data_IF_293096581748
#
_entry.id   IF_293096581748
#
_cell.length_a   1.000
_cell.length_b   1.000
_cell.length_c   1.000
_cell.angle_alpha   90.00
_cell.angle_beta   90.00
_cell.angle_gamma   90.00
#
_symmetry.space_group_name_H-M   'P 1'
#
loop_
_entity.id
_entity.type
_entity.pdbx_description
1 polymer ?
#
# COMPACT_ATOMS: atom_id res chain seq x y z
N UNK A 1 7.95 -25.99 -8.35
CA UNK A 1 7.42 -24.57 -7.50
C UNK A 1 5.81 -24.60 -8.56
N UNK A 2 4.94 -24.40 -8.09
CA UNK A 2 3.61 -24.22 -8.60
C UNK A 2 3.41 -23.07 -9.15
N UNK A 3 3.54 -22.73 -10.49
CA UNK A 3 3.54 -21.54 -11.42
C UNK A 3 1.98 -20.93 -11.42
N UNK A 4 2.72 -19.35 -10.61
CA UNK A 4 1.06 -18.48 -11.28
C UNK A 4 1.65 -17.92 -12.37
N UNK A 5 0.24 -17.47 -12.90
CA UNK A 5 0.63 -16.64 -14.17
C UNK A 5 1.10 -15.19 -13.80
N UNK A 6 2.21 -15.05 -13.38
CA UNK A 6 2.77 -13.98 -12.45
C UNK A 6 4.50 -13.66 -13.55
N UNK A 7 4.87 -12.80 -14.48
CA UNK A 7 6.27 -12.97 -14.68
C UNK A 7 6.77 -12.06 -13.79
N UNK A 8 7.86 -12.04 -13.15
CA UNK A 8 8.66 -11.24 -12.04
C UNK A 8 9.51 -10.38 -13.21
N UNK A 9 9.02 -9.26 -13.33
CA UNK A 9 10.19 -8.19 -14.32
C UNK A 9 11.89 -8.32 -14.00
N UNK A 10 12.99 -7.92 -14.29
CA UNK A 10 14.06 -8.12 -14.38
C UNK A 10 14.40 -7.61 -13.02
N UNK A 11 13.84 -6.31 -12.51
CA UNK A 11 14.33 -5.54 -10.97
C UNK A 11 13.99 -6.97 -9.99
N UNK A 12 12.80 -7.49 -10.09
CA UNK A 12 12.26 -8.55 -8.99
C UNK A 12 13.54 -9.56 -9.16
N UNK A 13 13.55 -9.96 -10.02
CA UNK A 13 14.21 -10.92 -10.44
C UNK A 13 15.63 -10.82 -9.67
N UNK A 14 16.46 -9.64 -10.26
CA UNK A 14 17.71 -8.75 -9.34
C UNK A 14 17.50 -9.04 -8.12
N UNK A 15 16.63 -8.37 -7.43
CA UNK A 15 16.49 -8.32 -5.80
C UNK A 15 16.10 -9.67 -5.66
N UNK A 16 15.53 -10.87 -5.89
CA UNK A 16 15.43 -12.44 -5.52
C UNK A 16 16.46 -12.87 -5.53
N UNK A 17 17.42 -12.42 -6.48
CA UNK A 17 19.19 -12.82 -6.82
C UNK A 17 19.85 -12.40 -5.79
N UNK A 18 19.72 -11.95 -4.99
CA UNK A 18 20.55 -10.96 -3.72
C UNK A 18 20.33 -12.11 -2.78
N UNK A 19 20.11 -13.32 -2.72
CA UNK A 19 19.58 -14.22 -1.42
C UNK A 19 20.12 -15.54 -2.16
N UNK A 20 20.90 -15.80 -1.10
CA UNK A 20 22.14 -16.74 -1.06
C UNK A 20 20.99 -17.75 -1.08
N UNK A 21 20.37 -18.03 -0.33
CA UNK A 21 19.74 -19.59 -0.55
C UNK A 21 18.18 -20.07 -1.02
N UNK A 22 18.64 -20.74 -1.87
CA UNK A 22 17.99 -21.20 -2.87
C UNK A 22 16.05 -21.58 -2.01
N UNK A 23 16.39 -22.38 -1.16
CA UNK A 23 14.85 -22.78 -0.68
C UNK A 23 14.28 -21.29 0.35
N UNK A 24 14.77 -20.25 0.38
CA UNK A 24 14.62 -18.91 1.00
C UNK A 24 14.29 -18.28 -0.17
N UNK A 25 14.87 -18.18 -1.17
CA UNK A 25 14.59 -17.65 -2.22
C UNK A 25 13.23 -18.09 -3.06
N UNK A 26 13.35 -19.70 -3.42
CA UNK A 26 11.69 -19.78 -4.02
C UNK A 26 10.73 -19.60 -3.04
N UNK A 27 10.70 -19.07 -1.35
CA UNK A 27 9.76 -19.72 -0.51
C UNK A 27 9.26 -18.25 -0.45
N UNK A 28 10.15 -17.27 -0.81
CA UNK A 28 10.36 -15.93 -1.22
C UNK A 28 9.37 -15.44 -1.75
N UNK A 29 9.36 -15.33 -3.40
CA UNK A 29 9.12 -15.79 -4.43
C UNK A 29 7.66 -16.14 -4.69
N UNK A 30 7.75 -17.92 -3.53
CA UNK A 30 6.39 -18.24 -3.72
C UNK A 30 4.88 -17.81 -3.31
N UNK A 31 5.67 -16.98 -1.92
CA UNK A 31 4.68 -16.17 -1.49
C UNK A 31 4.46 -14.47 -1.60
N UNK A 32 5.40 -13.82 -2.44
CA UNK A 32 4.97 -12.58 -3.49
C UNK A 32 4.06 -12.73 -4.65
N UNK A 33 4.25 -14.08 -5.29
CA UNK A 33 3.47 -14.38 -6.52
C UNK A 33 1.99 -14.59 -5.81
N UNK A 34 2.12 -15.52 -4.61
CA UNK A 34 0.48 -15.67 -4.24
C UNK A 34 0.00 -14.11 -3.78
N UNK A 35 0.44 -12.87 -3.27
CA UNK A 35 0.21 -11.90 -3.12
C UNK A 35 -0.31 -11.26 -3.98
N UNK A 36 0.19 -11.26 -5.41
CA UNK A 36 0.08 -10.83 -6.60
C UNK A 36 -1.01 -11.22 -7.06
N UNK A 37 -1.42 -12.85 -6.71
CA UNK A 37 -2.66 -13.19 -7.48
C UNK A 37 -3.35 -12.53 -7.15
N UNK A 38 -3.72 -12.85 -5.34
CA UNK A 38 -5.09 -12.68 -4.66
C UNK A 38 -5.38 -11.43 -5.14
N UNK A 39 -4.50 -10.12 -5.33
CA UNK A 39 -4.94 -9.02 -5.58
C UNK A 39 -5.58 -8.75 -6.92
N UNK A 40 -4.89 -9.58 -7.97
CA UNK A 40 -5.72 -9.83 -9.42
C UNK A 40 -6.96 -10.16 -9.42
N UNK A 41 -7.07 -10.85 -8.22
CA UNK A 41 -8.22 -11.89 -7.94
C UNK A 41 -9.45 -10.85 -7.53
N UNK A 42 -8.91 -10.54 -6.43
CA UNK A 42 -9.78 -9.66 -5.67
C UNK A 42 -10.03 -8.61 -6.62
N UNK A 43 -8.99 -7.57 -7.47
CA UNK A 43 -9.56 -6.65 -8.71
C UNK A 43 -10.42 -7.32 -9.51
N UNK A 44 -10.12 -8.45 -10.28
CA UNK A 44 -11.26 -9.10 -11.02
C UNK A 44 -12.98 -9.32 -9.99
N UNK A 45 -12.69 -9.77 -8.91
CA UNK A 45 -14.14 -9.63 -8.40
C UNK A 45 -14.80 -8.38 -8.17
N UNK A 46 -14.27 -6.94 -8.02
CA UNK A 46 -14.92 -5.42 -7.91
C UNK A 46 -14.94 -5.53 -9.58
N UNK A 47 -14.08 -5.49 -10.48
CA UNK A 47 -14.67 -5.51 -11.85
C UNK A 47 -16.04 -6.45 -12.26
N UNK A 48 -15.77 -7.35 -12.19
CA UNK A 48 -17.42 -8.12 -12.28
C UNK A 48 -18.24 -7.39 -11.63
N UNK A 49 -18.32 -7.36 -10.55
CA UNK A 49 -18.98 -6.50 -9.52
C UNK A 49 -19.80 -5.50 -9.86
N UNK A 50 -19.04 -4.56 -10.72
CA UNK A 50 -19.28 -2.84 -11.17
C UNK A 50 -18.92 -2.14 -9.99
N UNK A 51 -17.73 -2.47 -9.76
CA UNK A 51 -16.81 -1.41 -8.18
C UNK A 51 -15.71 -1.31 -8.71
N UNK A 52 -15.53 -1.02 -9.56
CA UNK A 52 -14.37 -0.52 -10.16
C UNK A 52 -13.83 0.89 -9.98
N UNK A 53 -14.45 1.47 -8.93
CA UNK A 53 -13.55 2.43 -8.40
C UNK A 53 -12.98 2.02 -6.70
N UNK A 54 -12.98 0.73 -6.31
CA UNK A 54 -12.57 0.12 -5.71
C UNK A 54 -11.08 -0.75 -6.02
N UNK A 55 -11.09 -0.73 -7.01
CA UNK A 55 -9.85 -1.48 -7.57
C UNK A 55 -8.23 -0.64 -7.07
N UNK A 56 -7.31 -1.27 -6.37
CA UNK A 56 -6.15 -1.09 -6.01
C UNK A 56 -5.22 -1.79 -6.86
N UNK A 57 -4.47 -1.44 -8.03
CA UNK A 57 -3.52 -2.30 -8.41
C UNK A 57 -2.71 -2.52 -7.66
N UNK A 58 -1.91 -1.56 -6.75
CA UNK A 58 -1.05 -1.54 -5.78
C UNK A 58 -1.15 -2.01 -4.45
N UNK A 59 -2.27 -2.02 -4.04
CA UNK A 59 -2.51 -2.20 -2.52
C UNK A 59 -3.42 -3.52 -2.61
N UNK A 60 -3.32 -4.54 -1.34
CA UNK A 60 -3.47 -5.59 -1.03
C UNK A 60 -3.90 -5.81 0.56
N UNK A 61 -5.35 -5.53 0.66
CA UNK A 61 -5.83 -5.53 2.52
C UNK A 61 -5.69 -7.02 2.65
N UNK A 62 -5.09 -7.81 3.78
CA UNK A 62 -5.55 -8.94 4.29
C UNK A 62 -4.71 -8.94 6.00
N UNK A 63 -5.67 -10.35 6.20
CA UNK A 63 -4.82 -10.39 7.55
C UNK A 63 -3.89 -11.31 7.06
N UNK A 64 -2.62 -11.56 7.90
CA UNK A 64 -2.08 -12.67 8.41
C UNK A 64 -2.53 -13.83 8.42
N UNK A 65 -3.52 -14.35 9.33
CA UNK A 65 -4.43 -15.55 9.58
C UNK A 65 -5.18 -15.59 8.26
N UNK A 66 -5.79 -14.72 7.73
CA UNK A 66 -6.56 -15.14 6.35
C UNK A 66 -5.42 -15.60 5.09
N UNK A 67 -4.55 -15.24 4.80
CA UNK A 67 -3.34 -14.72 3.89
C UNK A 67 -2.55 -16.54 4.29
N UNK A 68 -2.20 -17.00 5.48
CA UNK A 68 -2.05 -18.47 5.67
C UNK A 68 -3.06 -19.72 5.33
N UNK A 69 -4.44 -18.93 5.61
CA UNK A 69 -5.90 -19.86 5.02
C UNK A 69 -5.76 -20.43 3.90
N UNK A 70 -5.61 -19.16 3.31
CA UNK A 70 -5.79 -19.39 1.86
C UNK A 70 -4.76 -19.90 0.87
N UNK A 71 -3.37 -19.48 1.57
CA UNK A 71 -1.99 -20.22 0.77
C UNK A 71 -1.80 -21.19 0.73
N UNK A 72 -2.35 -22.33 2.60
CA UNK A 72 -2.54 -23.51 2.68
C UNK A 72 -2.55 -24.76 1.87
N UNK A 73 -4.17 -23.48 0.81
CA UNK A 73 -4.97 -24.60 -0.08
C UNK A 73 -4.28 -25.08 -1.13
N UNK A 74 -3.55 -24.24 -1.23
CA UNK A 74 -2.24 -24.46 -2.96
C UNK A 74 -0.95 -24.55 -2.68
N UNK A 75 -0.80 -24.72 -0.96
CA UNK A 75 0.49 -24.64 -1.28
C UNK A 75 0.99 -25.46 0.38
N UNK A 76 2.49 -26.03 0.72
CA UNK A 76 2.55 -26.53 1.57
C UNK A 76 2.18 -26.06 2.95
N UNK A 77 2.31 -26.60 3.94
CA UNK A 77 1.83 -25.85 5.23
C UNK A 77 2.80 -24.69 6.08
N UNK A 78 2.56 -23.66 6.01
CA UNK A 78 3.88 -22.70 6.69
C UNK A 78 3.69 -22.45 8.12
N UNK A 79 4.22 -22.03 8.95
CA UNK A 79 3.95 -21.54 10.15
C UNK A 79 3.67 -19.80 10.12
N UNK A 80 2.77 -19.39 10.96
CA UNK A 80 2.56 -18.11 11.04
C UNK A 80 4.33 -17.27 11.24
N UNK A 81 5.08 -17.97 11.63
CA UNK A 81 6.32 -17.11 12.40
C UNK A 81 7.41 -17.43 10.70
N UNK A 82 7.42 -18.14 9.66
CA UNK A 82 7.83 -18.31 9.05
C UNK A 82 7.52 -17.26 8.10
N UNK A 83 5.94 -17.06 7.73
CA UNK A 83 4.95 -16.12 6.77
C UNK A 83 6.17 -14.99 7.20
N UNK A 84 5.73 -14.07 8.27
CA UNK A 84 6.06 -13.42 8.95
C UNK A 84 7.51 -12.70 8.69
N UNK A 85 8.72 -13.97 8.89
CA UNK A 85 10.17 -13.89 8.78
C UNK A 85 10.30 -13.56 7.37
N UNK A 86 9.22 -14.49 6.19
CA UNK A 86 9.00 -14.19 4.23
C UNK A 86 9.17 -12.56 3.95
N UNK A 87 7.88 -12.25 4.71
CA UNK A 87 7.33 -11.14 4.58
C UNK A 87 8.09 -9.67 5.05
N UNK A 88 9.20 -10.35 5.88
CA UNK A 88 9.96 -9.26 6.36
C UNK A 88 11.06 -9.28 5.44
N UNK A 89 11.52 -10.04 4.82
CA UNK A 89 12.95 -10.39 3.89
C UNK A 89 11.70 -9.70 2.50
N UNK A 90 10.53 -9.52 1.96
CA UNK A 90 10.09 -9.18 1.16
C UNK A 90 10.19 -7.31 1.20
N UNK A 91 9.84 -6.40 2.56
CA UNK A 91 10.30 -5.79 2.90
C UNK A 91 11.70 -4.59 2.76
N UNK A 92 12.70 -5.96 3.39
CA UNK A 92 14.03 -5.80 2.96
C UNK A 92 14.60 -5.47 1.68
N UNK A 93 14.15 -6.37 1.01
CA UNK A 93 14.30 -6.48 -0.85
C UNK A 93 13.78 -5.34 -1.27
N UNK A 94 12.44 -4.53 -0.40
CA UNK A 94 11.91 -3.38 -1.64
C UNK A 94 11.27 -3.99 -2.58
N UNK A 95 10.48 -5.14 -2.38
CA UNK A 95 9.15 -5.45 -2.99
C UNK A 95 7.83 -5.23 -2.72
N UNK A 96 7.72 -4.93 -1.01
CA UNK A 96 6.50 -4.19 -0.56
C UNK A 96 6.58 -3.73 0.12
N UNK A 97 5.80 -3.02 0.58
CA UNK A 97 5.66 -2.03 2.23
C UNK A 97 4.72 -2.66 2.73
N UNK A 98 4.36 -2.81 3.90
CA UNK A 98 3.19 -3.28 4.76
C UNK A 98 3.20 -1.97 6.02
N UNK A 99 1.46 -1.80 5.90
CA UNK A 99 0.73 -0.91 6.54
C UNK A 99 -0.20 -1.90 7.63
N UNK A 100 0.30 -1.74 8.75
CA UNK A 100 -0.91 -2.53 10.05
C UNK A 100 -1.35 -1.25 10.46
N UNK A 101 -2.90 -2.00 10.31
CA UNK A 101 -4.21 -1.07 10.90
C UNK A 101 -4.75 -1.70 11.62
N UNK A 102 -4.86 -1.97 13.22
CA UNK A 102 -5.69 -2.95 13.82
C UNK A 102 -5.02 -4.34 13.36
N UNK A 103 -5.69 -5.32 13.66
CA UNK A 103 -5.71 -6.86 12.65
C UNK A 103 -4.97 -7.07 11.27
N UNK A 104 -5.57 -5.75 10.48
CA UNK A 104 -5.86 -5.38 9.10
C UNK A 104 -4.06 -5.07 8.82
N UNK A 105 -3.70 -5.96 7.98
CA UNK A 105 -2.34 -5.62 7.28
C UNK A 105 -2.57 -5.62 5.50
N UNK A 106 -2.12 -4.18 5.54
CA UNK A 106 -1.97 -3.87 3.98
C UNK A 106 -0.96 -3.70 3.07
N UNK A 107 -1.24 -4.55 2.34
CA UNK A 107 0.36 -4.84 1.35
C UNK A 107 0.60 -3.98 0.10
N UNK A 108 1.80 -2.59 0.36
CA UNK A 108 1.27 -2.00 -1.26
C UNK A 108 2.83 -2.40 -1.78
N UNK A 109 2.38 -2.94 -2.93
CA UNK A 109 3.54 -3.79 -4.02
C UNK A 109 4.36 -2.74 -4.87
N UNK A 110 5.64 -2.28 -4.72
CA UNK A 110 6.39 -1.64 -5.45
C UNK A 110 6.69 -1.72 -7.09
N UNK A 111 6.33 -3.16 -7.49
CA UNK A 111 5.88 -3.39 -9.36
C UNK A 111 4.63 -2.20 -9.93
N UNK A 112 4.16 -1.91 -9.49
CA UNK A 112 2.96 -0.66 -9.85
C UNK A 112 3.52 0.71 -9.85
N UNK A 113 4.38 0.92 -8.72
CA UNK A 113 5.03 2.24 -8.55
C UNK A 113 5.83 2.73 -9.22
N UNK A 114 6.77 2.58 -10.85
CA UNK A 114 6.61 2.73 -11.38
C UNK A 114 6.03 2.56 -12.61
N UNK A 115 5.94 3.70 -13.18
CA UNK A 115 4.46 4.13 -14.21
C UNK A 115 2.92 3.83 -14.08
N UNK A 116 2.57 4.42 -13.82
CA UNK A 116 0.86 4.68 -13.95
C UNK A 116 0.44 4.81 -14.97
N UNK A 117 1.61 5.54 -15.94
CA UNK A 117 1.54 5.66 -17.19
C UNK A 117 1.65 3.98 -18.16
N UNK A 118 2.64 3.62 -18.30
CA UNK A 118 3.82 2.52 -18.74
C UNK A 118 2.24 1.18 -19.08
N UNK A 119 1.87 1.00 -17.93
CA UNK A 119 1.26 -0.06 -17.22
C UNK A 119 -0.25 0.31 -17.87
N UNK A 120 -0.74 1.38 -17.84
CA UNK A 120 -2.05 1.49 -19.38
C UNK A 120 -1.49 0.85 -21.27
N UNK A 121 -0.61 0.64 -20.99
CA UNK A 121 -0.44 0.42 -22.65
C UNK A 121 0.35 -1.03 -22.70
N UNK A 122 0.69 -1.84 -21.95
CA UNK A 122 1.45 -3.38 -22.14
C UNK A 122 0.30 -4.26 -22.49
N UNK A 123 -1.04 -3.99 -22.52
CA UNK A 123 -2.19 -5.08 -22.87
C UNK A 123 -2.46 -5.16 -24.75
N UNK A 124 -1.62 -4.77 -25.18
CA UNK A 124 -2.06 -4.54 -26.75
C UNK A 124 -0.35 -5.22 -27.46
N UNK A 125 0.40 -6.66 -26.83
CA UNK A 125 1.04 -6.67 -27.87
C UNK A 125 0.69 -8.20 -27.59
N UNK A 126 0.54 -9.15 -29.12
CA UNK A 126 -0.23 -10.26 -29.09
C UNK A 126 1.05 -11.67 -28.36
N UNK A 127 0.28 -12.36 -28.07
CA UNK A 127 1.26 -13.48 -27.77
C UNK A 127 1.72 -13.68 -28.63
N UNK A 128 3.17 -13.90 -28.92
CA UNK A 128 3.89 -14.85 -29.42
C UNK A 128 4.55 -15.54 -28.33
N UNK A 129 3.81 -16.90 -28.71
CA UNK A 129 4.26 -18.75 -28.32
C UNK A 129 3.25 -19.12 -27.10
N UNK A 130 2.09 -20.01 -27.30
CA UNK A 130 2.46 -20.73 -25.40
C UNK A 130 3.21 -21.70 -25.46
N UNK A 131 3.95 -21.87 -24.70
CA UNK A 131 5.09 -23.15 -23.77
C UNK A 131 3.85 -23.91 -22.95
N UNK A 132 3.35 -25.07 -23.81
CA UNK A 132 2.29 -26.07 -22.86
C UNK A 132 2.35 -25.69 -21.74
N UNK A 133 0.73 -25.44 -21.46
CA UNK A 133 0.42 -25.46 -19.69
C UNK A 133 -0.06 -26.40 -19.64
N UNK A 134 0.67 -27.78 -18.61
CA UNK A 134 0.30 -28.58 -17.87
C UNK A 134 -1.01 -27.63 -16.73
N UNK A 135 -2.35 -27.46 -17.17
CA UNK A 135 -3.29 -26.68 -16.29
C UNK A 135 -3.64 -27.88 -15.24
N UNK A 136 -3.45 -27.86 -13.66
CA UNK A 136 -3.46 -28.25 -12.80
C UNK A 136 -5.47 -27.47 -12.05
N UNK A 137 -6.29 -28.43 -12.37
CA UNK A 137 -7.32 -28.20 -11.81
C UNK A 137 -7.69 -27.80 -10.86
N UNK A 138 -7.44 -26.59 -10.26
CA UNK A 138 -8.05 -26.09 -8.79
C UNK A 138 -9.67 -25.92 -8.83
N UNK A 139 -10.21 -27.07 -8.16
CA UNK A 139 -11.82 -27.21 -8.18
C UNK A 139 -11.84 -26.25 -7.27
N UNK A 140 -12.62 -25.32 -7.69
CA UNK A 140 -13.86 -24.55 -7.10
C UNK A 140 -14.59 -25.62 -6.43
N UNK A 141 -14.00 -26.39 -5.35
CA UNK A 141 -15.06 -26.97 -4.51
C UNK A 141 -15.89 -25.68 -3.49
N UNK A 142 -17.31 -25.55 -4.31
CA UNK A 142 -18.22 -25.14 -3.44
C UNK A 142 -18.05 -25.55 -2.06
N UNK A 143 -18.35 -24.54 -1.35
CA UNK A 143 -18.61 -24.61 0.29
C UNK A 143 -19.25 -25.83 0.93
N UNK A 144 -18.33 -26.59 1.94
CA UNK A 144 -19.12 -28.08 2.06
C UNK A 144 -20.40 -27.64 3.00
N UNK A 145 -20.80 -26.82 3.09
CA UNK A 145 -22.14 -26.09 3.51
C UNK A 145 -23.68 -26.50 1.96
N UNK A 146 -23.05 -26.57 1.34
CA UNK A 146 -23.82 -26.72 0.08
C UNK A 146 -24.09 -28.01 -0.61
N UNK A 147 -23.60 -28.90 0.04
CA UNK A 147 -23.90 -30.43 0.04
C UNK A 147 -24.55 -31.27 0.94
N UNK A 148 -25.97 -30.79 1.17
CA UNK A 148 -26.88 -32.32 1.63
C UNK A 148 -28.19 -32.02 0.30
N UNK A 149 -27.89 -32.33 -0.44
CA UNK A 149 -29.12 -33.46 -0.98
C UNK A 149 -29.95 -34.40 -0.39
N UNK A 150 -31.14 -34.05 -0.05
CA UNK A 150 -32.55 -34.45 0.28
C UNK A 150 -32.76 -33.64 1.77
N UNK A 151 -32.87 -32.65 2.11
CA UNK A 151 -34.22 -32.15 2.62
C UNK A 151 -35.41 -31.36 1.73
N UNK A 152 -36.34 -31.92 1.16
CA UNK A 152 -37.04 -31.09 0.45
C UNK A 152 -37.80 -30.34 1.51
N UNK A 153 -37.47 -28.76 1.39
CA UNK A 153 -37.88 -27.77 2.24
C UNK A 153 -39.11 -27.75 1.67
N UNK A 154 -40.53 -28.03 2.44
CA UNK A 154 -41.81 -27.88 1.88
C UNK A 154 -41.87 -26.28 2.53
N UNK A 155 -42.01 -25.47 1.27
CA UNK A 155 -42.18 -24.37 0.92
C UNK A 155 -43.75 -23.79 1.65
N UNK A 156 -44.15 -24.41 2.61
CA UNK A 156 -45.61 -23.65 2.73
C UNK A 156 -45.12 -23.87 4.94
N UNK A 157 -44.35 -24.02 5.57
CA UNK A 157 -44.53 -23.69 6.55
C UNK A 157 -44.19 -22.35 7.03
N UNK A 158 -45.47 -21.79 7.11
CA UNK A 158 -45.48 -20.68 7.59
C UNK A 158 -45.45 -20.08 9.22
N UNK A 159 -43.89 -20.46 9.56
CA UNK A 159 -43.64 -20.30 11.34
C UNK A 159 -42.35 -19.47 11.14
N UNK A 160 -41.79 -18.67 10.34
CA UNK A 160 -40.62 -17.88 11.18
C UNK A 160 -41.13 -15.93 10.97
N UNK A 161 -41.45 -15.99 12.11
CA UNK A 161 -41.25 -14.80 12.33
C UNK A 161 -40.25 -14.15 12.56
N UNK A 162 -39.46 -12.91 11.66
CA UNK A 162 -38.39 -12.54 11.50
C UNK A 162 -38.11 -12.12 13.02
N UNK A 163 -36.88 -12.63 13.55
CA UNK A 163 -36.47 -11.91 14.68
C UNK A 163 -35.55 -10.67 14.54
N UNK A 164 -36.64 -9.60 14.00
CA UNK A 164 -35.66 -8.28 14.16
C UNK A 164 -35.52 -8.03 15.75
N UNK A 165 -34.26 -7.59 16.00
CA UNK A 165 -33.92 -7.54 17.16
C UNK A 165 -35.09 -6.32 17.73
N UNK A 166 -35.47 -6.42 18.96
CA UNK A 166 -36.88 -5.44 19.25
C UNK A 166 -35.85 -4.08 19.46
N UNK A 167 -36.57 -3.33 19.09
CA UNK A 167 -36.30 -1.74 18.88
C UNK A 167 -34.59 -1.34 17.80
N UNK A 168 -34.99 -2.02 16.75
CA UNK A 168 -34.04 -1.58 16.00
C UNK A 168 -34.55 -0.37 15.35
N UNK A 169 -34.65 0.72 15.72
CA UNK A 169 -34.87 1.98 14.62
C UNK A 169 -34.22 2.55 13.77
N UNK A 170 -35.00 1.92 12.85
CA UNK A 170 -34.30 2.57 10.86
C UNK A 170 -33.68 3.36 10.74
N UNK A 171 -34.96 4.46 11.32
CA UNK A 171 -34.93 5.88 10.98
C UNK A 171 -33.59 6.27 11.11
N UNK A 172 -33.87 6.25 12.80
CA UNK A 172 -32.52 6.68 13.32
C UNK A 172 -30.68 6.55 12.76
N UNK A 173 -30.97 5.14 12.41
CA UNK A 173 -29.86 4.61 11.66
C UNK A 173 -29.44 5.38 10.92
N UNK A 174 -30.53 5.60 9.86
CA UNK A 174 -30.39 6.32 8.78
C UNK A 174 -30.09 7.87 8.60
N UNK A 175 -30.49 8.49 9.52
CA UNK A 175 -29.68 9.69 9.94
C UNK A 175 -28.43 9.90 10.69
N UNK A 176 -28.29 8.81 11.29
CA UNK A 176 -26.96 8.99 11.94
C UNK A 176 -25.78 8.23 10.73
N UNK A 177 -26.35 7.97 9.70
CA UNK A 177 -25.50 7.74 8.45
C UNK A 177 -25.27 9.12 7.18
N UNK A 178 -26.30 10.56 7.71
CA UNK A 178 -25.89 11.30 6.69
C UNK A 178 -24.55 11.92 6.99
N UNK A 179 -24.58 11.95 5.55
CA UNK A 179 -22.92 13.03 5.18
C UNK A 179 -22.85 14.40 5.29
N UNK A 180 -22.27 14.69 5.68
CA UNK A 180 -21.51 16.51 5.72
C UNK A 180 -21.57 16.69 3.73
N UNK A 181 -22.19 17.71 3.39
CA UNK A 181 -23.08 17.98 2.15
C UNK A 181 -22.24 19.65 1.38
N UNK A 182 -21.90 20.17 2.88
CA UNK A 182 -21.24 21.41 2.24
C UNK A 182 -20.16 21.83 3.35
N UNK A 183 -19.34 22.32 2.97
CA UNK A 183 -18.07 22.77 3.64
C UNK A 183 -18.36 23.94 4.75
N UNK A 184 -19.27 24.63 4.74
CA UNK A 184 -20.08 25.26 5.70
C UNK A 184 -20.59 24.59 6.98
N UNK A 185 -21.14 23.43 6.64
CA UNK A 185 -21.18 22.76 8.19
C UNK A 185 -19.70 22.69 8.75
N UNK A 186 -18.62 22.29 8.16
CA UNK A 186 -17.72 21.73 8.79
C UNK A 186 -16.28 22.30 9.28
N UNK A 187 -16.61 23.45 8.58
CA UNK A 187 -15.56 25.07 8.67
C UNK A 187 -15.26 25.09 9.80
N UNK A 188 -16.52 25.41 10.91
CA UNK A 188 -17.00 26.55 11.95
C UNK A 188 -16.75 24.97 13.08
N UNK A 189 -17.13 23.50 13.13
CA UNK A 189 -16.24 22.92 13.75
C UNK A 189 -14.71 22.39 13.63
N UNK A 190 -14.29 22.56 12.44
CA UNK A 190 -12.47 22.79 12.45
C UNK A 190 -12.03 24.17 13.22
N UNK A 191 -12.83 25.57 13.14
CA UNK A 191 -11.85 26.46 13.72
C UNK A 191 -12.35 26.44 15.10
N UNK A 192 -13.23 26.01 16.14
CA UNK A 192 -13.62 25.50 17.10
C UNK A 192 -12.95 24.40 17.73
N UNK A 193 -12.11 23.73 16.71
CA UNK A 193 -11.66 22.25 16.99
C UNK A 193 -10.17 22.67 17.46
N UNK A 194 -9.72 23.99 16.45
CA UNK A 194 -8.77 24.72 16.52
C UNK A 194 -8.47 25.23 17.75
N UNK A 195 -9.12 26.02 18.21
CA UNK A 195 -9.21 26.96 19.47
C UNK A 195 -8.98 26.00 20.46
N UNK A 196 -10.00 24.48 20.42
CA UNK A 196 -10.20 24.04 21.88
C UNK A 196 -8.56 22.79 22.19
N UNK A 197 -8.42 22.61 20.97
CA UNK A 197 -7.11 21.81 20.79
C UNK A 197 -5.47 22.42 21.15
N UNK A 198 -5.78 24.02 21.00
CA UNK A 198 -4.49 25.05 21.04
C UNK A 198 -3.76 24.89 19.93
N UNK A 199 -4.27 24.97 18.91
CA UNK A 199 -3.59 24.50 17.50
C UNK A 199 -2.75 26.20 16.73
N UNK A 200 -1.72 26.16 17.41
CA UNK A 200 -1.39 27.89 17.16
C UNK A 200 -0.53 27.77 15.88
N UNK A 201 0.09 26.86 14.96
CA UNK A 201 0.97 27.28 13.96
C UNK A 201 0.35 27.02 12.58
N UNK A 202 0.38 27.72 12.04
CA UNK A 202 -0.38 28.19 10.54
C UNK A 202 -0.41 26.91 9.43
N UNK A 203 1.14 26.60 9.70
CA UNK A 203 1.13 25.34 8.71
C UNK A 203 0.36 24.24 9.31
N UNK A 204 -0.25 23.62 10.45
CA UNK A 204 -0.76 22.68 10.61
C UNK A 204 -2.10 23.35 10.66
N UNK A 205 -2.58 24.56 10.41
CA UNK A 205 -4.01 24.57 10.33
C UNK A 205 -4.34 24.32 8.92
N UNK A 206 -3.56 25.11 7.79
CA UNK A 206 -3.39 25.17 6.71
C UNK A 206 -3.20 23.59 6.08
N UNK A 207 -2.56 22.51 6.21
CA UNK A 207 -2.64 21.06 6.08
C UNK A 207 -3.88 20.28 5.94
N UNK A 208 -5.00 20.23 7.96
CA UNK A 208 -5.65 20.26 8.34
C UNK A 208 -6.74 20.36 7.55
N UNK A 209 -6.80 22.05 7.32
CA UNK A 209 -8.01 22.29 6.13
C UNK A 209 -7.91 21.97 4.33
N UNK A 210 -6.44 21.74 3.91
CA UNK A 210 -6.53 21.26 2.36
C UNK A 210 -7.32 19.73 2.55
N UNK A 211 -6.33 19.29 3.94
CA UNK A 211 -6.70 17.59 3.90
C UNK A 211 -8.54 17.08 3.85
N UNK A 212 -9.27 18.45 4.81
CA UNK A 212 -10.62 18.04 4.88
C UNK A 212 -11.47 18.73 3.79
N UNK A 213 -10.91 19.54 3.19
CA UNK A 213 -11.46 20.13 1.74
C UNK A 213 -11.67 19.14 1.10
N UNK A 214 -11.08 18.51 0.69
CA UNK A 214 -10.69 17.54 -0.21
C UNK A 214 -11.57 15.86 -0.23
N UNK A 215 -11.79 15.98 1.19
CA UNK A 215 -12.29 14.82 1.65
C UNK A 215 -13.92 14.74 2.25
N UNK A 216 -14.36 15.98 2.92
CA UNK A 216 -15.22 16.31 3.46
C UNK A 216 -16.92 15.63 3.20
N UNK A 217 -17.16 15.55 2.19
CA UNK A 217 -18.25 14.83 1.33
C UNK A 217 -17.95 13.29 2.02
N UNK A 218 -16.89 12.98 2.02
CA UNK A 218 -17.21 11.43 2.38
C UNK A 218 -17.14 11.56 4.27
N UNK A 219 -17.57 11.97 5.40
CA UNK A 219 -17.46 12.29 6.40
C UNK A 219 -19.05 12.31 6.86
N UNK A 220 -19.52 11.32 7.71
CA UNK A 220 -20.70 11.35 8.17
C UNK A 220 -20.79 12.91 9.82
N UNK A 221 -21.80 13.27 9.64
CA UNK A 221 -22.10 14.32 10.78
C UNK A 221 -21.89 13.90 11.96
N UNK A 222 -22.01 12.68 12.64
CA UNK A 222 -21.79 11.94 13.70
C UNK A 222 -20.47 11.72 14.20
N UNK A 223 -19.48 11.44 12.62
CA UNK A 223 -18.42 11.52 13.46
C UNK A 223 -17.46 12.57 12.67
N UNK A 224 -17.69 14.14 12.22
CA UNK A 224 -17.20 14.81 11.65
C UNK A 224 -16.01 15.48 13.06
N UNK A 225 -16.39 15.43 14.16
CA UNK A 225 -15.50 16.35 14.56
C UNK A 225 -14.47 15.17 15.44
N UNK A 226 -14.90 13.65 15.04
CA UNK A 226 -13.44 12.53 15.84
C UNK A 226 -12.88 12.88 14.36
N UNK A 227 -12.91 12.88 13.19
CA UNK A 227 -12.44 13.11 12.03
C UNK A 227 -11.82 14.21 12.28
N UNK A 228 -11.88 15.27 12.15
CA UNK A 228 -11.08 16.63 12.21
C UNK A 228 -9.88 16.92 13.62
N UNK A 229 -10.71 16.08 14.77
CA UNK A 229 -9.61 15.86 15.91
C UNK A 229 -8.18 14.88 15.27
N UNK A 230 -8.58 14.05 14.77
CA UNK A 230 -7.76 12.95 13.92
C UNK A 230 -6.83 13.82 13.19
N UNK A 231 -7.22 14.33 12.03
CA UNK A 231 -6.66 15.47 11.06
C UNK A 231 -5.20 16.36 12.02
N UNK A 232 -5.99 17.32 12.98
CA UNK A 232 -5.09 17.59 13.81
C UNK A 232 -4.02 17.30 14.54
N UNK A 233 -4.15 16.13 14.91
CA UNK A 233 -3.40 15.00 15.41
C UNK A 233 -2.29 14.41 14.37
N UNK A 234 -2.51 13.87 13.46
CA UNK A 234 -1.60 13.43 12.42
C UNK A 234 -0.72 14.81 11.70
N UNK A 235 -1.29 15.90 11.70
CA UNK A 235 -0.43 17.04 11.04
C UNK A 235 0.22 17.45 12.41
N UNK A 236 -0.02 17.11 13.55
CA UNK A 236 1.17 17.64 14.37
C UNK A 236 2.70 16.23 14.80
N UNK A 237 1.82 15.20 14.58
CA UNK A 237 2.97 14.07 14.23
C UNK A 237 3.55 14.45 13.11
N UNK A 238 3.02 14.71 12.13
CA UNK A 238 3.83 15.34 10.70
C UNK A 238 4.59 16.18 10.83
N UNK A 239 4.29 17.68 11.53
CA UNK A 239 5.34 18.53 11.91
C UNK A 239 6.32 18.37 12.74
N UNK A 240 6.24 16.94 13.87
CA UNK A 240 7.84 16.82 14.90
C UNK A 240 8.33 16.34 14.01
N UNK A 241 7.74 14.93 13.03
CA UNK A 241 8.46 14.22 12.40
C UNK A 241 9.65 14.99 11.48
N UNK A 242 8.87 16.02 10.14
CA UNK A 242 9.34 17.06 9.79
C UNK A 242 10.66 17.53 10.43
N UNK A 243 10.71 18.10 11.15
CA UNK A 243 11.64 18.97 12.64
C UNK A 243 12.28 18.17 12.56
N UNK A 244 12.29 16.66 13.33
CA UNK A 244 13.42 15.71 13.39
C UNK A 244 14.33 15.49 11.76
N UNK A 245 13.66 15.19 10.83
CA UNK A 245 14.80 14.77 10.14
C UNK A 245 14.84 16.33 9.23
N UNK A 246 14.99 17.36 9.40
CA UNK A 246 15.14 18.44 8.47
C UNK A 246 16.27 19.18 9.77
N UNK A 247 15.65 19.13 10.75
CA UNK A 247 16.57 20.44 11.42
C UNK A 247 17.44 19.71 12.31
N UNK A 248 17.33 18.31 12.87
CA UNK A 248 18.07 17.65 13.68
C UNK A 248 18.92 17.00 13.40
N UNK A 249 18.62 15.75 12.02
CA UNK A 249 19.47 15.09 11.44
C UNK A 249 20.14 16.03 10.49
N UNK A 250 19.98 16.82 9.85
CA UNK A 250 20.93 17.80 9.17
C UNK A 250 22.22 18.58 9.97
N UNK A 251 21.80 19.01 11.27
CA UNK A 251 22.60 19.69 12.41
C UNK A 251 24.17 18.56 12.68
N UNK A 252 23.40 17.05 12.65
CA UNK A 252 24.43 16.35 13.29
C UNK A 252 25.47 15.34 11.80
N UNK A 253 24.52 15.96 10.62
CA UNK A 253 25.20 15.63 9.64
C UNK A 253 26.65 16.87 9.26
N UNK A 254 26.33 18.28 9.78
CA UNK A 254 27.20 18.93 9.51
C UNK A 254 28.35 19.29 10.59
N UNK A 255 27.76 18.74 11.77
CA UNK A 255 28.84 18.62 12.78
C UNK A 255 29.97 17.83 13.27
N UNK A 256 29.73 16.41 12.21
CA UNK A 256 30.36 15.51 11.77
C UNK A 256 31.50 16.11 10.58
N UNK A 257 31.55 17.24 10.04
CA UNK A 257 32.24 17.22 8.97
C UNK A 257 33.21 18.87 9.60
N UNK A 258 33.46 19.03 10.72
CA UNK A 258 34.50 20.07 11.05
C UNK A 258 36.18 18.91 10.66
N UNK A 259 36.26 18.66 9.97
CA UNK A 259 37.92 18.60 8.85
C UNK A 259 37.51 19.54 7.65
N UNK A 260 38.20 21.07 8.64
CA UNK A 260 38.37 21.76 7.53
C UNK A 260 38.85 21.45 6.33
N UNK A 261 38.34 21.33 4.95
CA UNK A 261 37.71 20.87 3.48
C UNK A 261 39.23 21.92 3.04
N UNK A 262 40.31 21.02 3.25
CA UNK A 262 41.41 22.02 2.66
C UNK A 262 40.77 21.71 0.73
N UNK A 263 41.55 23.33 0.46
CA UNK A 263 41.58 23.33 -1.34
C UNK A 263 41.99 21.88 -2.21
N UNK A 264 42.97 21.15 -1.00
CA UNK A 264 43.68 19.91 -1.65
C UNK A 264 42.44 18.20 -1.81
N UNK A 265 41.20 18.83 -1.52
CA UNK A 265 40.23 17.49 -1.21
C UNK A 265 39.51 17.31 -1.97
N UNK A 266 39.49 18.06 -2.73
CA UNK A 266 38.87 18.01 -4.34
C UNK A 266 39.64 17.01 -5.16
N UNK A 267 39.09 15.89 -6.29
CA UNK A 267 39.95 15.28 -7.17
C UNK A 267 40.33 16.63 -8.16
N UNK A 268 41.46 16.87 -7.59
CA UNK A 268 42.32 17.95 -8.84
C UNK A 268 42.56 16.87 -10.22
N UNK A 269 42.23 17.31 -11.28
CA UNK A 269 42.23 16.89 -12.62
C UNK A 269 43.73 16.98 -12.85
N UNK A 270 44.56 15.63 -13.03
CA UNK A 270 45.57 15.29 -13.60
C UNK A 270 45.72 15.79 -15.01
N UNK A 271 45.98 16.99 -15.17
CA UNK A 271 46.31 17.31 -16.59
C UNK A 271 48.14 16.85 -17.15
N UNK A 272 48.00 16.34 -18.05
CA UNK A 272 49.39 16.06 -18.50
C UNK A 272 50.31 17.27 -18.62
N UNK A 273 51.52 17.18 -19.22
CA UNK A 273 52.13 18.39 -19.98
C UNK A 273 51.42 19.10 -20.88
N UNK A 274 51.20 18.05 -21.96
CA UNK A 274 50.19 18.49 -22.85
C UNK A 274 49.26 19.32 -22.95
N UNK A 275 48.37 18.86 -22.27
CA UNK A 275 47.29 19.42 -22.00
C UNK A 275 47.07 20.35 -21.28
N UNK A 276 48.09 20.49 -20.31
CA UNK A 276 48.79 22.06 -20.15
C UNK A 276 49.20 23.27 -20.95
N UNK A 277 50.02 22.58 -21.81
CA UNK A 277 50.55 23.45 -23.31
C UNK A 277 49.03 23.54 -24.31
N UNK A 278 47.99 22.74 -24.15
CA UNK A 278 46.69 23.42 -25.22
C UNK A 278 46.03 24.19 -24.51
N UNK A 279 46.01 23.85 -23.00
CA UNK A 279 45.19 25.26 -22.62
C UNK A 279 45.67 26.51 -22.47
N UNK A 280 46.99 26.70 -22.05
CA UNK A 280 48.06 27.51 -22.72
C UNK A 280 47.98 28.64 -23.38
N UNK A 281 47.89 27.63 -24.74
CA UNK A 281 47.66 28.32 -26.22
C UNK A 281 46.15 28.71 -26.28
N UNK A 282 45.30 27.63 -26.02
CA UNK A 282 44.14 28.20 -26.09
C UNK A 282 43.26 29.46 -25.02
N UNK A 283 44.49 29.81 -24.32
CA UNK A 283 44.17 31.13 -23.35
C UNK A 283 44.76 32.11 -23.79
N UNK A 284 45.99 32.31 -24.49
CA UNK A 284 46.98 32.85 -24.45
C UNK A 284 47.63 33.70 -25.77
N UNK A 285 46.96 32.30 -27.05
CA UNK A 285 47.00 32.40 -27.99
C UNK A 285 48.22 32.15 -29.18
N UNK A 286 49.70 31.90 -28.38
CA UNK A 286 50.52 31.59 -28.43
C UNK A 286 51.02 30.11 -28.37
#
# INVERSE_FOLDING_TARGET
>A
MKNYNIVFNSQELDKFNTLENQKNKDSVMSIYSYLLKLNNTTNAKYEKAGLSHLKEATKLSISMRDFIEKYKRCHPKMSIRTLKKRIDLLIELGLIAVEKFKNSFTYSFFRYMVNESVNKNVNTSEVVEPIENTVLPCDDEKHKYLNSERVSIDLDSNTCSPRTPDNFEYENYVQDQEKVTSWEYISPVIEKLFITMKVKSSWIKGHVIDKLFNNYSNITKKHAVAYVIKAITNARIQSKSNYKKYVINNKTTNEGRTTYSRFNDFPQRNYTSEDLKNIERALLGW
#
